data_IF_740298161244
#
_entry.id   IF_740298161244
#
_cell.length_a   1.000
_cell.length_b   1.000
_cell.length_c   1.000
_cell.angle_alpha   90.00
_cell.angle_beta   90.00
_cell.angle_gamma   90.00
#
_symmetry.space_group_name_H-M   'P 1'
#
loop_
_entity.id
_entity.type
_entity.pdbx_description
1 polymer ?
#
# COMPACT_ATOMS: atom_id res chain seq x y z
N UNK A 1 18.36 -38.55 -39.16
CA UNK A 1 17.01 -38.82 -38.38
C UNK A 1 17.17 -38.51 -36.65
N UNK A 2 16.35 -37.64 -36.34
CA UNK A 2 15.88 -36.89 -34.77
C UNK A 2 17.08 -36.01 -34.61
N UNK A 3 17.40 -34.37 -34.10
CA UNK A 3 15.95 -33.83 -33.75
C UNK A 3 15.65 -32.67 -33.80
N UNK A 4 14.78 -31.56 -34.43
CA UNK A 4 14.85 -30.19 -34.50
C UNK A 4 14.51 -29.47 -32.99
N UNK A 5 15.15 -28.59 -32.95
CA UNK A 5 14.66 -27.30 -32.15
C UNK A 5 15.96 -26.37 -31.91
N UNK A 6 15.93 -25.42 -32.17
CA UNK A 6 16.10 -23.96 -31.47
C UNK A 6 15.89 -22.62 -32.62
N UNK A 7 14.57 -22.46 -32.65
CA UNK A 7 14.29 -21.22 -32.68
C UNK A 7 12.50 -21.17 -31.98
N UNK A 8 12.55 -20.38 -30.85
CA UNK A 8 11.62 -19.29 -30.25
C UNK A 8 11.73 -18.17 -29.78
N UNK A 9 11.36 -17.44 -30.16
CA UNK A 9 11.43 -16.05 -30.48
C UNK A 9 11.34 -15.86 -29.05
N UNK A 10 12.14 -14.93 -28.46
CA UNK A 10 12.04 -14.40 -27.06
C UNK A 10 10.51 -13.46 -27.28
N UNK A 11 9.86 -13.81 -26.23
CA UNK A 11 8.65 -12.94 -25.91
C UNK A 11 9.11 -11.62 -25.06
N UNK A 12 9.56 -10.68 -25.94
CA UNK A 12 9.55 -9.34 -24.93
C UNK A 12 8.57 -9.47 -24.49
N UNK A 13 8.14 -9.72 -23.00
CA UNK A 13 6.95 -8.90 -22.60
C UNK A 13 6.96 -7.73 -22.18
N UNK A 14 7.25 -6.29 -22.36
CA UNK A 14 7.05 -5.37 -21.92
C UNK A 14 6.88 -5.17 -20.76
N UNK A 15 7.72 -5.02 -20.13
CA UNK A 15 7.77 -4.71 -18.71
C UNK A 15 7.17 -3.53 -18.44
N UNK A 16 5.38 -3.79 -18.26
CA UNK A 16 4.38 -2.45 -18.07
C UNK A 16 4.67 -2.35 -16.31
N UNK A 17 4.90 -1.09 -16.40
CA UNK A 17 4.98 -0.41 -15.14
C UNK A 17 4.15 -1.09 -13.83
N UNK A 18 4.63 -1.20 -12.60
CA UNK A 18 3.94 -1.77 -11.59
C UNK A 18 3.08 -1.41 -10.70
N UNK A 19 1.71 -1.18 -11.75
CA UNK A 19 0.93 -0.91 -11.31
C UNK A 19 0.06 -1.62 -10.14
N UNK A 20 0.38 -1.34 -8.75
CA UNK A 20 -0.49 -1.92 -7.93
C UNK A 20 -1.73 -1.99 -8.08
N UNK A 21 -2.95 -2.91 -8.80
CA UNK A 21 -4.32 -2.98 -8.70
C UNK A 21 -4.67 -2.85 -7.42
N UNK A 22 -5.81 -1.99 -6.46
CA UNK A 22 -6.31 -2.60 -5.46
C UNK A 22 -7.08 -3.42 -5.34
N UNK A 23 -6.47 -4.70 -4.87
CA UNK A 23 -7.25 -6.16 -5.08
C UNK A 23 -8.52 -6.06 -4.43
N UNK A 24 -9.28 -5.45 -3.96
CA UNK A 24 -10.51 -5.15 -3.21
C UNK A 24 -10.51 -3.92 -2.56
N UNK A 25 -11.94 -3.60 -2.30
CA UNK A 25 -12.86 -2.81 -1.72
C UNK A 25 -12.24 -3.01 -0.33
N UNK A 26 -11.55 -2.19 0.68
CA UNK A 26 -11.02 -2.78 2.18
C UNK A 26 -12.54 -2.35 2.46
N UNK A 27 -13.19 -3.47 2.70
CA UNK A 27 -13.89 -3.99 3.86
C UNK A 27 -13.44 -3.41 5.03
N UNK A 28 -13.29 -2.50 6.03
CA UNK A 28 -12.62 -2.53 6.94
C UNK A 28 -13.29 -3.56 8.09
N UNK A 29 -11.73 -4.63 8.21
CA UNK A 29 -11.84 -5.50 9.22
C UNK A 29 -12.47 -4.86 10.62
N UNK A 30 -13.00 -5.69 11.49
CA UNK A 30 -13.32 -4.82 12.79
C UNK A 30 -12.65 -4.61 13.89
N UNK A 31 -11.15 -5.81 13.44
CA UNK A 31 -10.06 -5.74 13.85
C UNK A 31 -9.05 -4.45 13.49
N UNK A 32 -9.29 -3.79 12.24
CA UNK A 32 -8.16 -2.71 12.12
C UNK A 32 -8.18 -1.66 12.54
N UNK A 33 -8.88 -1.48 13.68
CA UNK A 33 -8.72 -0.46 14.53
C UNK A 33 -6.97 -0.76 15.55
N UNK A 34 -7.11 -2.29 15.95
CA UNK A 34 -5.86 -3.56 16.53
C UNK A 34 -4.98 -3.54 15.70
N UNK A 35 -4.90 -3.22 14.49
CA UNK A 35 -3.45 -3.91 13.73
C UNK A 35 -2.56 -3.35 14.07
N UNK A 36 -1.70 -3.66 14.11
CA UNK A 36 -0.01 -3.23 15.03
C UNK A 36 0.81 -3.97 13.46
N UNK A 37 1.75 -3.11 12.76
CA UNK A 37 2.99 -3.39 12.28
C UNK A 37 4.56 -3.52 12.76
N UNK A 38 5.02 -5.06 12.45
CA UNK A 38 6.22 -4.78 12.89
C UNK A 38 7.17 -4.02 12.02
N UNK A 39 7.48 -2.75 12.50
CA UNK A 39 8.70 -2.08 11.88
C UNK A 39 9.81 -1.67 12.48
N UNK A 40 11.07 -2.57 11.06
CA UNK A 40 12.28 -2.22 11.52
C UNK A 40 13.34 -1.67 11.43
N UNK A 41 13.46 -0.82 12.11
CA UNK A 41 14.70 0.54 11.41
C UNK A 41 16.26 -0.50 11.86
N UNK A 42 17.31 0.17 11.45
CA UNK A 42 18.75 -0.54 11.27
C UNK A 42 19.17 -1.47 12.83
N UNK A 43 18.77 -0.49 13.84
CA UNK A 43 18.94 -1.23 15.30
C UNK A 43 17.73 -1.02 15.99
N UNK A 44 16.27 -0.96 15.44
CA UNK A 44 15.62 -0.79 16.15
C UNK A 44 14.01 -1.45 15.49
N UNK A 45 13.56 -2.25 16.24
CA UNK A 45 11.85 -2.75 16.16
C UNK A 45 11.40 -2.16 16.89
N UNK A 46 10.66 -1.40 16.44
CA UNK A 46 8.80 -0.41 16.66
C UNK A 46 7.85 -1.31 16.78
N UNK A 47 6.83 -1.20 17.10
CA UNK A 47 5.06 -1.38 16.50
C UNK A 47 4.93 0.08 16.32
N UNK A 48 4.24 -0.21 14.83
CA UNK A 48 3.41 1.02 14.59
C UNK A 48 1.57 0.63 14.62
N UNK A 49 1.38 1.25 14.97
CA UNK A 49 -0.27 0.92 14.63
C UNK A 49 -0.64 1.61 13.51
N UNK A 50 -2.09 1.01 12.85
CA UNK A 50 -2.16 1.46 11.45
C UNK A 50 -2.79 2.93 11.68
N UNK A 51 -3.14 3.62 12.55
CA UNK A 51 -3.45 4.97 13.30
C UNK A 51 -2.12 5.38 13.07
N UNK A 52 -1.33 5.30 13.64
CA UNK A 52 0.12 6.03 13.31
C UNK A 52 0.77 6.13 12.06
N UNK A 53 0.33 5.55 10.90
CA UNK A 53 0.54 5.12 9.95
C UNK A 53 -0.14 6.23 9.00
N UNK A 54 -1.96 5.80 9.19
CA UNK A 54 -2.49 6.76 8.81
C UNK A 54 -2.42 8.57 8.87
N UNK A 55 -2.01 8.72 10.36
CA UNK A 55 -1.13 10.14 10.73
C UNK A 55 -0.42 10.76 10.04
N UNK A 56 1.05 9.49 10.01
CA UNK A 56 1.94 10.15 9.26
C UNK A 56 1.71 10.24 7.60
N UNK A 57 1.26 9.11 6.88
CA UNK A 57 0.39 9.45 5.43
C UNK A 57 -0.37 10.73 5.33
N UNK A 58 -1.05 11.22 5.82
CA UNK A 58 -1.37 12.60 6.66
C UNK A 58 -1.13 13.98 6.13
N UNK A 59 -0.04 13.70 6.95
CA UNK A 59 0.92 14.88 7.55
C UNK A 59 2.11 14.77 6.12
N UNK A 60 2.47 13.23 5.95
CA UNK A 60 3.12 13.84 4.02
C UNK A 60 2.27 14.50 3.09
N UNK A 61 0.99 14.54 2.73
CA UNK A 61 0.09 14.69 1.90
C UNK A 61 -0.31 16.66 1.98
N UNK A 62 -0.16 16.92 3.48
CA UNK A 62 0.11 18.06 3.94
C UNK A 62 1.34 18.89 3.62
N UNK A 63 2.76 18.34 3.60
CA UNK A 63 3.75 18.08 2.59
C UNK A 63 4.19 18.59 1.79
N UNK A 64 3.15 18.09 0.91
CA UNK A 64 3.40 17.80 -0.82
C UNK A 64 4.30 16.44 -1.14
N UNK A 65 4.60 15.87 0.15
CA UNK A 65 5.59 14.56 0.06
C UNK A 65 4.77 13.29 -1.00
N UNK A 66 3.46 13.43 -0.75
CA UNK A 66 2.55 12.57 -1.65
C UNK A 66 1.76 13.32 -2.88
N UNK A 67 1.08 12.99 -3.35
CA UNK A 67 -0.27 13.67 -4.10
C UNK A 67 -1.29 13.41 -2.90
N UNK A 68 -2.63 14.82 -3.74
CA UNK A 68 -3.42 14.52 -3.03
C UNK A 68 -4.63 13.72 -3.02
N UNK A 69 -4.93 13.04 -1.83
CA UNK A 69 -5.63 11.85 -1.36
C UNK A 69 -7.05 12.79 -1.35
N UNK A 70 -8.23 12.11 -2.06
CA UNK A 70 -9.57 12.23 -2.33
C UNK A 70 -10.15 12.51 -0.78
N UNK A 71 -10.65 13.75 -0.24
CA UNK A 71 -11.67 13.89 1.00
C UNK A 71 -12.40 12.36 0.85
N UNK A 72 -13.20 12.40 0.24
CA UNK A 72 -14.16 11.19 0.84
C UNK A 72 -13.23 9.97 1.32
N UNK A 73 -11.89 9.85 1.03
CA UNK A 73 -11.46 8.23 1.78
C UNK A 73 -11.18 9.05 3.06
N UNK A 74 -10.67 10.33 3.34
CA UNK A 74 -10.56 10.82 4.68
C UNK A 74 -11.66 10.66 5.91
N UNK A 75 -12.55 11.27 5.04
CA UNK A 75 -13.92 11.25 5.84
C UNK A 75 -14.49 9.83 5.65
N UNK A 76 -14.05 9.07 4.97
CA UNK A 76 -14.27 7.58 5.36
C UNK A 76 -13.74 6.74 6.17
N UNK A 77 -12.59 7.23 6.82
CA UNK A 77 -11.74 6.79 7.86
C UNK A 77 -12.12 7.43 8.75
N UNK A 78 -12.35 8.82 9.00
CA UNK A 78 -12.52 9.73 10.51
C UNK A 78 -13.64 8.71 10.95
N UNK A 79 -14.60 8.13 10.25
CA UNK A 79 -15.63 7.05 11.07
C UNK A 79 -15.11 5.97 11.76
N UNK A 80 -13.67 5.57 11.14
CA UNK A 80 -13.38 4.47 12.22
C UNK A 80 -12.36 4.40 13.08
N UNK A 81 -12.13 6.06 12.54
CA UNK A 81 -10.57 6.28 13.53
C UNK A 81 -10.36 7.42 14.09
N UNK A 82 -10.77 7.53 15.24
CA UNK A 82 -11.29 9.46 15.99
C UNK A 82 -10.04 9.93 16.16
N UNK A 83 -8.68 9.28 15.81
CA UNK A 83 -7.62 10.28 15.78
C UNK A 83 -7.19 11.34 14.65
N UNK A 84 -8.05 10.86 13.45
CA UNK A 84 -7.93 11.21 11.69
C UNK A 84 -8.73 12.63 12.32
N UNK A 85 -9.85 12.88 12.90
CA UNK A 85 -10.72 14.04 13.29
C UNK A 85 -9.99 15.19 13.38
#
# INVERSE_FOLDING_TARGET
>A
MKDNREVTPQSEAEKTDNWAYPDGVLVPSPELPQLHFVMKARHHTFLLSLENILLCLQEAERQGEVPTIEDIWWVTLQGKFDVLR
#
